data_IF_770081889779
#
_entry.id   IF_770081889779
#
_cell.length_a   1.000
_cell.length_b   1.000
_cell.length_c   1.000
_cell.angle_alpha   90.00
_cell.angle_beta   90.00
_cell.angle_gamma   90.00
#
_symmetry.space_group_name_H-M   'P 1'
#
loop_
_entity.id
_entity.type
_entity.pdbx_description
1 polymer ?
#
# COMPACT_ATOMS: atom_id res chain seq x y z
N UNK A 1 6.84 -23.63 14.28
CA UNK A 1 6.63 -22.36 14.41
C UNK A 1 5.53 -21.96 13.66
N UNK A 2 4.30 -21.29 13.88
CA UNK A 2 3.36 -20.45 13.03
C UNK A 2 3.62 -19.41 12.47
N UNK A 3 3.72 -19.33 10.84
CA UNK A 3 3.97 -18.22 10.56
C UNK A 3 2.49 -16.88 10.46
N UNK A 4 2.70 -15.71 10.79
CA UNK A 4 1.76 -15.02 10.51
C UNK A 4 1.16 -14.63 9.27
N UNK A 5 -0.25 -14.95 9.02
CA UNK A 5 -0.80 -14.55 7.90
C UNK A 5 -0.20 -13.53 7.18
N UNK A 6 -0.19 -13.37 5.90
CA UNK A 6 -0.17 -12.59 5.50
C UNK A 6 -1.57 -11.75 5.25
N UNK A 7 -1.42 -10.16 5.21
CA UNK A 7 -2.66 -9.35 5.29
C UNK A 7 -2.83 -8.37 4.08
N UNK A 8 -3.29 -8.05 3.30
CA UNK A 8 -3.47 -7.44 2.12
C UNK A 8 -3.31 -5.95 2.85
N UNK A 9 -3.12 -4.65 2.55
CA UNK A 9 -3.19 -3.32 2.80
C UNK A 9 -3.34 -3.03 1.63
N UNK A 10 -4.87 -1.81 1.63
CA UNK A 10 -4.74 -0.67 0.43
C UNK A 10 -3.81 0.70 1.12
N UNK A 11 -3.07 1.05 0.55
CA UNK A 11 -2.18 2.12 0.94
C UNK A 11 -2.71 3.22 0.08
N UNK A 12 -3.52 4.28 0.12
CA UNK A 12 -3.88 5.36 -0.26
C UNK A 12 -3.01 6.76 0.07
N UNK A 13 -2.34 6.83 -0.96
CA UNK A 13 -0.63 8.09 -1.00
C UNK A 13 -1.51 8.82 -1.58
N UNK A 14 -1.60 10.22 -0.72
CA UNK A 14 -2.38 11.59 -0.95
C UNK A 14 -0.66 12.69 -1.76
N UNK A 15 -0.52 12.99 -2.65
CA UNK A 15 0.76 13.35 -3.28
C UNK A 15 0.56 15.14 -2.82
N UNK A 16 1.59 15.78 -1.77
CA UNK A 16 1.37 16.89 -0.89
C UNK A 16 1.42 17.73 -1.84
N UNK A 17 1.19 18.99 -2.01
CA UNK A 17 0.95 20.26 -2.62
C UNK A 17 0.37 19.63 -3.94
N UNK A 18 -0.45 18.49 -4.10
CA UNK A 18 -1.16 17.81 -5.23
C UNK A 18 0.08 18.16 -6.61
N UNK A 19 1.11 17.13 -6.28
CA UNK A 19 2.57 17.27 -6.69
C UNK A 19 3.28 16.20 -7.15
N UNK A 20 2.77 15.56 -7.98
CA UNK A 20 3.60 14.17 -8.15
C UNK A 20 4.82 14.28 -8.53
N UNK A 21 5.71 14.87 -9.23
CA UNK A 21 6.75 14.72 -9.74
C UNK A 21 7.46 14.45 -8.72
N UNK A 22 7.92 14.89 -7.35
CA UNK A 22 8.88 14.77 -6.70
C UNK A 22 8.98 13.11 -6.17
N UNK A 23 8.13 12.83 -6.23
CA UNK A 23 6.90 11.26 -6.12
C UNK A 23 8.16 10.40 -7.17
N UNK A 24 7.80 10.86 -8.42
CA UNK A 24 7.82 9.65 -9.67
C UNK A 24 9.56 9.90 -9.79
N UNK A 25 10.38 11.13 -9.48
CA UNK A 25 12.14 11.15 -9.31
C UNK A 25 12.43 10.47 -8.64
N UNK A 26 12.00 10.46 -7.36
CA UNK A 26 12.52 9.60 -6.43
C UNK A 26 12.32 8.06 -6.69
N UNK A 27 11.04 7.21 -7.26
CA UNK A 27 10.91 6.61 -7.91
C UNK A 27 11.91 5.94 -8.66
N UNK A 28 12.21 7.04 -9.98
CA UNK A 28 12.91 6.14 -11.07
C UNK A 28 14.47 6.24 -10.64
N UNK A 29 14.79 7.40 -9.42
CA UNK A 29 16.48 7.10 -8.87
C UNK A 29 16.31 5.81 -7.76
N UNK A 30 15.16 5.89 -7.11
CA UNK A 30 15.90 4.21 -6.42
C UNK A 30 14.70 3.98 -6.42
N UNK A 31 13.57 3.61 -6.98
CA UNK A 31 12.28 2.68 -7.09
C UNK A 31 11.68 2.85 -5.83
N UNK A 32 10.69 1.77 -5.69
CA UNK A 32 9.77 1.64 -4.57
C UNK A 32 10.21 1.49 -3.14
N UNK A 33 11.75 1.21 -2.92
CA UNK A 33 12.40 0.75 -1.79
C UNK A 33 11.34 0.10 -0.50
N UNK A 34 10.76 -0.81 -1.05
CA UNK A 34 9.74 -1.72 -0.42
C UNK A 34 11.21 -2.64 0.50
N UNK A 35 11.41 -2.60 1.91
CA UNK A 35 11.62 -3.65 2.61
C UNK A 35 11.58 -4.82 2.62
N UNK A 36 12.25 -6.16 2.41
CA UNK A 36 12.04 -7.44 2.14
C UNK A 36 11.27 -7.95 3.15
N UNK A 37 10.39 -8.64 2.47
CA UNK A 37 8.84 -9.28 3.68
C UNK A 37 7.85 -7.90 3.08
N UNK A 38 7.91 -7.11 2.50
CA UNK A 38 6.77 -6.42 1.91
C UNK A 38 6.60 -6.36 0.41
N UNK A 39 5.52 -7.37 0.04
CA UNK A 39 5.46 -7.20 -1.64
C UNK A 39 4.54 -6.20 -2.13
N UNK A 40 4.80 -5.72 -2.75
CA UNK A 40 3.88 -4.84 -4.09
C UNK A 40 2.57 -5.93 -4.53
N UNK A 41 1.96 -5.84 -4.55
CA UNK A 41 0.66 -6.28 -5.81
C UNK A 41 0.50 -5.64 -7.30
N UNK A 42 -0.40 -4.54 -6.67
CA UNK A 42 -0.71 -3.53 -7.72
C UNK A 42 -0.69 -1.80 -7.48
N UNK A 43 -0.89 -1.22 -8.49
CA UNK A 43 -1.19 -0.01 -7.70
C UNK A 43 -2.20 0.36 -9.26
N UNK A 44 -2.67 1.84 -8.66
CA UNK A 44 -3.55 2.83 -9.51
C UNK A 44 -3.14 4.36 -9.13
N UNK A 45 -3.28 5.14 -10.01
CA UNK A 45 -2.93 6.21 -10.33
C UNK A 45 -4.14 7.01 -10.57
N UNK A 46 -4.95 7.92 -10.34
CA UNK A 46 -6.35 8.74 -10.20
C UNK A 46 -5.72 9.56 -11.50
N UNK A 47 -6.58 10.18 -12.78
CA UNK A 47 -6.19 10.97 -14.10
C UNK A 47 -5.25 12.33 -13.18
N UNK A 48 -5.53 12.74 -12.74
CA UNK A 48 -5.03 14.20 -11.81
C UNK A 48 -3.74 13.75 -11.40
N UNK A 49 -3.40 13.05 -11.14
CA UNK A 49 -2.42 12.74 -10.42
C UNK A 49 -1.65 12.98 -8.71
N UNK A 50 -3.02 12.94 -8.29
CA UNK A 50 -2.97 13.71 -6.76
C UNK A 50 -2.97 12.30 -6.39
N UNK A 51 -3.48 11.05 -6.60
CA UNK A 51 -3.52 10.23 -5.70
C UNK A 51 -2.95 8.90 -6.39
N UNK A 52 -2.16 8.20 -5.46
CA UNK A 52 -1.63 6.73 -5.80
C UNK A 52 -2.53 5.69 -4.82
N UNK A 53 -3.24 4.61 -4.97
CA UNK A 53 -3.90 3.62 -4.54
C UNK A 53 -2.81 1.93 -4.34
N UNK A 54 -2.41 1.82 -3.48
CA UNK A 54 -1.35 0.91 -3.60
C UNK A 54 -1.44 -0.58 -2.95
N UNK A 55 -1.77 -1.91 -3.11
CA UNK A 55 -2.04 -3.11 -2.68
C UNK A 55 -0.83 -3.40 -2.36
N UNK A 56 -0.52 -4.06 -1.42
CA UNK A 56 0.89 -4.20 -0.63
C UNK A 56 0.58 -4.96 0.48
N UNK A 57 1.18 -6.25 0.06
CA UNK A 57 0.92 -7.14 1.47
C UNK A 57 2.24 -7.78 2.15
N UNK A 58 2.16 -8.12 3.49
CA UNK A 58 3.18 -8.48 4.47
C UNK A 58 2.93 -9.22 5.40
N UNK A 59 3.43 -9.90 5.97
CA UNK A 59 3.28 -10.91 7.63
C UNK A 59 3.33 -9.81 8.53
N UNK A 60 4.36 -8.68 8.28
CA UNK A 60 4.81 -7.92 9.41
C UNK A 60 4.15 -6.46 8.85
N UNK A 61 3.20 -5.64 9.94
CA UNK A 61 2.92 -4.41 9.55
C UNK A 61 4.19 -3.26 10.26
N UNK A 62 4.70 -3.85 11.02
CA UNK A 62 6.21 -3.02 11.13
C UNK A 62 7.08 -2.58 9.93
N UNK A 63 7.07 -3.35 8.75
CA UNK A 63 7.42 -3.19 7.59
C UNK A 63 6.78 -2.76 6.76
N UNK A 64 5.23 -1.93 6.85
CA UNK A 64 4.43 -1.60 5.99
C UNK A 64 4.76 0.32 6.55
N UNK A 65 4.98 0.37 7.97
CA UNK A 65 5.24 1.72 8.55
C UNK A 65 6.79 2.13 8.23
N UNK A 66 7.76 1.06 8.34
CA UNK A 66 8.68 1.85 7.70
C UNK A 66 8.84 1.76 6.14
N UNK A 67 8.38 1.16 5.94
CA UNK A 67 7.96 1.73 4.13
C UNK A 67 7.56 3.06 4.09
N UNK A 68 6.35 3.24 4.47
CA UNK A 68 5.92 4.96 4.56
C UNK A 68 6.41 5.91 4.72
N UNK A 69 7.47 5.26 6.03
CA UNK A 69 8.36 6.45 6.71
C UNK A 69 9.16 7.36 5.67
N UNK A 70 9.86 6.09 4.32
CA UNK A 70 10.48 6.57 3.44
C UNK A 70 9.99 7.41 2.32
N UNK A 71 9.22 7.68 2.99
CA UNK A 71 8.18 8.68 1.74
C UNK A 71 7.14 9.46 2.43
N UNK A 72 7.08 9.59 3.37
CA UNK A 72 6.61 10.66 4.55
C UNK A 72 6.70 11.95 4.26
N UNK A 73 7.78 12.43 3.75
CA UNK A 73 8.53 14.16 3.35
C UNK A 73 7.02 13.91 2.34
N UNK A 74 7.16 13.48 1.47
CA UNK A 74 6.37 13.58 -0.37
C UNK A 74 4.91 13.24 -0.23
N UNK A 75 4.03 12.27 0.91
CA UNK A 75 3.24 11.91 0.90
C UNK A 75 2.42 11.75 2.32
N UNK A 76 1.35 12.05 2.28
CA UNK A 76 0.45 11.56 3.54
C UNK A 76 -0.55 10.20 3.16
N UNK A 77 -0.51 9.33 3.60
CA UNK A 77 -1.03 7.89 3.46
C UNK A 77 -2.33 7.65 4.60
N UNK A 78 -2.91 7.32 3.95
CA UNK A 78 -4.04 6.12 4.53
C UNK A 78 -3.67 4.49 4.50
N UNK A 79 -3.91 3.83 5.34
CA UNK A 79 -3.95 2.46 5.24
C UNK A 79 -5.24 1.60 5.62
N UNK A 80 -5.66 0.75 4.92
CA UNK A 80 -7.03 -0.18 5.18
C UNK A 80 -6.41 -1.25 4.78
N UNK A 81 -6.90 -2.49 5.85
CA UNK A 81 -6.40 -3.80 5.66
C UNK A 81 -7.64 -4.27 4.85
N UNK A 82 -7.14 -5.04 4.20
CA UNK A 82 -8.26 -5.55 2.63
C UNK A 82 -8.41 -6.70 2.50
N UNK A 83 -9.19 -7.42 2.29
CA UNK A 83 -9.36 -8.67 1.21
C UNK A 83 -9.94 -9.02 0.28
N UNK A 84 -9.84 -9.66 -1.01
CA UNK A 84 -10.52 -9.98 -2.07
C UNK A 84 -11.78 -10.23 -1.64
N UNK A 85 -12.50 -9.54 -2.29
CA UNK A 85 -14.15 -9.58 -2.16
C UNK A 85 -15.01 -10.97 -2.67
N UNK A 86 -13.94 -11.92 -3.35
CA UNK A 86 -14.24 -13.23 -3.00
C UNK A 86 -14.36 -13.55 -1.67
N UNK A 87 -13.26 -13.70 -1.33
CA UNK A 87 -12.92 -13.89 0.31
C UNK A 87 -14.18 -13.53 1.20
N UNK A 88 -14.11 -11.96 1.00
CA UNK A 88 -15.28 -11.60 1.94
C UNK A 88 -16.73 -11.96 1.51
N UNK A 89 -16.76 -12.55 0.70
CA UNK A 89 -18.70 -12.93 0.53
C UNK A 89 -18.59 -14.45 0.91
N UNK A 90 -16.83 -15.29 1.01
CA UNK A 90 -17.08 -16.86 1.71
C UNK A 90 -17.25 -17.11 2.66
N UNK A 91 -16.68 -16.17 3.65
CA UNK A 91 -16.39 -15.49 5.15
C UNK A 91 -17.97 -14.76 5.57
N UNK A 92 -19.11 -14.19 4.80
CA UNK A 92 -19.93 -13.84 5.43
C UNK A 92 -21.01 -14.88 5.00
N UNK A 93 -21.09 -15.94 4.15
CA UNK A 93 -22.10 -16.48 3.76
C UNK A 93 -22.74 -17.60 4.61
N UNK A 94 -21.94 -17.86 5.94
CA UNK A 94 -22.60 -18.53 7.20
C UNK A 94 -23.60 -17.66 7.65
N UNK A 95 -23.60 -16.33 7.70
CA UNK A 95 -24.49 -15.16 8.21
C UNK A 95 -25.82 -14.99 7.88
N UNK A 96 -25.78 -15.41 6.35
CA UNK A 96 -26.90 -15.03 5.40
C UNK A 96 -28.38 -15.63 5.77
#
# INVERSE_FOLDING_TARGET
MRRMPKTLYMVVEHFKNHDALPVYRRFREHGRMAPDGLTYVSSWVDDQYQRCYQLMETHDRRLLDRWMARWSDLVEFEVYPVMPSKEAAERIAPRL
#
